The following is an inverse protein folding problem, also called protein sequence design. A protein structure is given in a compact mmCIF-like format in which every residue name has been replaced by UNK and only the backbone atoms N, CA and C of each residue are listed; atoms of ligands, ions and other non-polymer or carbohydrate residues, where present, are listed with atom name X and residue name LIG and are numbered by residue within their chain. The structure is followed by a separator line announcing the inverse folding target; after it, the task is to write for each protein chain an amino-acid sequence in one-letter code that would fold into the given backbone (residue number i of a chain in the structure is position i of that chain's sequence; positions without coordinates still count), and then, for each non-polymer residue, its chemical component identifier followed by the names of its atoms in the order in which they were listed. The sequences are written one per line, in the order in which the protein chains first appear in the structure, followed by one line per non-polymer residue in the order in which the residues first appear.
data_IF_822697895711
#
_entry.id   IF_822697895711
#
_cell.length_a   1.000
_cell.length_b   1.000
_cell.length_c   1.000
_cell.angle_alpha   90.00
_cell.angle_beta   90.00
_cell.angle_gamma   90.00
#
_symmetry.space_group_name_H-M   'P 1'
#
loop_
_entity.id
_entity.type
_entity.pdbx_description
1 polymer ?
#
# COMPACT_ATOMS: atom_id res chain seq x y z
N UNK A 1 -4.78 22.24 8.26
CA UNK A 1 -4.89 21.10 9.54
C UNK A 1 -3.32 20.02 9.06
N UNK A 2 -3.86 19.57 8.07
CA UNK A 2 -2.27 18.60 7.93
C UNK A 2 -1.35 19.35 7.52
N UNK A 3 -1.09 20.25 6.83
CA UNK A 3 -0.46 21.14 6.68
C UNK A 3 0.59 21.67 7.88
N UNK A 4 0.16 22.44 8.74
CA UNK A 4 0.09 22.76 10.04
C UNK A 4 0.96 21.90 11.06
N UNK A 5 -0.09 20.61 11.14
CA UNK A 5 0.85 19.18 11.51
C UNK A 5 1.79 18.88 11.45
N UNK A 6 1.85 18.23 9.63
CA UNK A 6 3.52 18.14 9.30
C UNK A 6 4.33 18.73 9.37
N UNK A 7 4.24 20.70 8.80
CA UNK A 7 5.43 21.42 9.30
C UNK A 7 5.32 21.50 11.23
N UNK A 8 4.79 21.66 11.94
CA UNK A 8 5.23 21.02 13.32
C UNK A 8 5.93 19.86 13.67
N UNK A 9 5.42 18.73 12.78
CA UNK A 9 6.24 17.27 13.03
C UNK A 9 7.49 18.09 12.16
N UNK A 10 8.06 17.68 11.35
CA UNK A 10 9.09 18.13 10.52
C UNK A 10 10.04 19.46 11.28
N UNK A 11 9.58 20.19 11.89
CA UNK A 11 10.21 20.90 12.76
C UNK A 11 11.22 19.76 13.94
N UNK A 12 10.37 19.46 14.50
CA UNK A 12 10.97 18.44 15.92
C UNK A 12 11.49 17.00 15.48
N UNK A 13 11.55 16.71 14.26
CA UNK A 13 12.12 15.49 13.41
C UNK A 13 13.16 15.34 13.69
N UNK A 14 14.25 14.79 14.73
CA UNK A 14 15.69 14.51 14.46
C UNK A 14 16.41 13.37 13.45
N UNK A 15 17.48 13.65 12.39
CA UNK A 15 17.10 12.56 11.47
C UNK A 15 18.52 12.05 12.84
N UNK A 16 18.79 11.36 13.29
CA UNK A 16 19.25 10.87 14.22
C UNK A 16 19.61 9.09 14.29
N UNK A 17 19.29 8.50 13.25
CA UNK A 17 19.40 6.88 13.46
C UNK A 17 18.86 6.16 11.72
N UNK A 18 19.15 5.11 11.54
CA UNK A 18 18.12 3.87 10.31
C UNK A 18 19.20 4.20 9.50
N UNK A 19 18.97 3.87 8.75
CA UNK A 19 19.38 3.86 6.89
C UNK A 19 19.83 4.81 6.57
N UNK A 20 19.13 6.32 7.29
CA UNK A 20 19.19 7.73 6.86
C UNK A 20 20.57 8.15 7.30
N UNK A 21 21.46 7.68 8.52
CA UNK A 21 22.69 8.06 8.86
C UNK A 21 23.87 6.81 8.87
N UNK A 22 23.21 5.96 9.28
CA UNK A 22 24.31 4.65 8.98
C UNK A 22 24.55 4.21 7.58
N UNK A 23 23.56 3.94 6.57
CA UNK A 23 24.20 3.98 5.27
C UNK A 23 24.18 5.25 4.02
N UNK A 24 22.85 5.79 4.27
CA UNK A 24 23.05 6.65 2.83
C UNK A 24 23.81 7.91 3.02
N UNK A 25 24.29 8.41 4.42
CA UNK A 25 25.23 9.68 3.88
C UNK A 25 26.45 9.04 3.93
N UNK A 26 26.98 7.83 3.80
CA UNK A 26 28.49 7.37 3.76
C UNK A 26 28.43 7.10 1.82
N UNK A 27 27.26 7.18 1.53
CA UNK A 27 27.33 6.20 0.21
C UNK A 27 28.01 7.32 -0.81
N UNK A 28 27.75 8.57 -0.54
CA UNK A 28 28.42 9.69 -1.54
C UNK A 28 29.97 9.66 -1.39
N UNK A 29 30.44 9.21 -0.56
CA UNK A 29 32.02 9.44 -0.19
C UNK A 29 32.90 9.37 -1.71
N UNK A 30 33.35 10.71 -2.11
CA UNK A 30 33.79 10.84 -3.48
C UNK A 30 33.60 10.42 -4.73
N UNK A 31 31.89 9.09 -4.71
CA UNK A 31 31.80 8.68 -5.65
C UNK A 31 30.14 9.90 -6.67
N UNK A 32 30.55 9.58 -7.97
CA UNK A 32 28.90 9.63 -8.05
C UNK A 32 27.69 9.32 -8.49
N UNK A 33 26.99 10.14 -8.72
CA UNK A 33 25.28 9.43 -8.21
C UNK A 33 25.06 8.28 -9.17
N UNK A 34 25.51 8.15 -10.51
CA UNK A 34 25.67 7.48 -11.30
C UNK A 34 26.23 5.79 -10.86
N UNK A 35 27.85 5.82 -10.51
CA UNK A 35 28.49 4.77 -10.10
C UNK A 35 28.23 4.00 -8.74
N UNK A 36 27.01 5.07 -8.38
CA UNK A 36 26.88 4.66 -6.57
C UNK A 36 25.46 3.71 -7.12
N UNK A 37 24.78 5.03 -8.15
CA UNK A 37 23.32 3.80 -8.51
C UNK A 37 23.92 2.59 -9.33
N UNK A 38 24.68 2.21 -10.46
CA UNK A 38 25.34 1.30 -11.16
C UNK A 38 25.58 0.21 -9.99
N UNK A 39 26.25 0.48 -9.30
CA UNK A 39 26.60 -0.60 -8.12
C UNK A 39 25.77 -1.22 -7.11
N UNK A 40 24.37 -0.22 -6.59
CA UNK A 40 22.63 -0.60 -6.09
C UNK A 40 22.40 -1.53 -6.97
N UNK A 41 22.08 -1.04 -8.02
CA UNK A 41 21.66 -2.15 -9.17
C UNK A 41 22.10 -3.14 -9.02
N UNK A 42 23.42 -3.36 -9.36
CA UNK A 42 24.08 -4.73 -8.88
C UNK A 42 24.03 -5.55 -8.31
N UNK A 43 24.16 -4.64 -6.74
CA UNK A 43 24.42 -5.72 -5.87
C UNK A 43 23.41 -5.16 -4.70
N UNK A 44 21.88 -4.75 -4.58
CA UNK A 44 21.03 -4.39 -4.11
C UNK A 44 19.52 -4.24 -4.33
N UNK A 45 19.23 -3.06 -4.64
CA UNK A 45 18.14 -2.70 -4.97
C UNK A 45 17.52 -2.57 -6.85
N UNK A 46 16.83 -2.25 -6.85
CA UNK A 46 16.20 -2.20 -8.83
C UNK A 46 15.68 -0.64 -8.53
N UNK A 47 15.12 0.26 -7.34
CA UNK A 47 15.01 1.90 -7.04
C UNK A 47 15.48 2.39 -7.97
N UNK A 48 15.46 2.80 -8.82
CA UNK A 48 16.73 3.28 -9.51
C UNK A 48 16.65 4.96 -9.05
N UNK A 49 15.21 5.38 -9.58
CA UNK A 49 14.28 6.76 -9.62
C UNK A 49 14.28 7.10 -8.52
N UNK A 50 13.78 6.25 -7.46
CA UNK A 50 13.68 6.80 -6.17
C UNK A 50 14.96 7.07 -5.19
N UNK A 51 16.13 6.08 -5.90
CA UNK A 51 17.43 6.39 -5.10
C UNK A 51 18.10 7.53 -5.61
N UNK A 52 18.11 7.44 -6.73
CA UNK A 52 18.26 8.98 -7.28
C UNK A 52 18.05 10.24 -6.89
N UNK A 53 16.76 9.97 -6.42
CA UNK A 53 15.95 11.16 -5.64
C UNK A 53 16.79 11.16 -4.01
N UNK A 54 16.44 10.00 -3.45
CA UNK A 54 16.73 9.57 -1.94
C UNK A 54 18.33 10.38 -1.41
N UNK A 55 19.44 9.31 -2.38
CA UNK A 55 20.91 9.83 -2.01
C UNK A 55 21.07 11.40 -1.48
N UNK A 56 20.76 12.21 -2.95
CA UNK A 56 21.22 13.70 -2.60
C UNK A 56 20.32 14.50 -1.54
N UNK A 57 18.74 13.72 -1.18
CA UNK A 57 18.28 14.41 -0.38
C UNK A 57 18.90 13.73 1.22
N UNK A 58 19.10 12.89 1.63
CA UNK A 58 20.10 12.60 2.82
C UNK A 58 21.18 13.58 3.15
N UNK A 59 21.44 13.59 1.96
CA UNK A 59 22.86 14.56 2.61
C UNK A 59 22.38 16.39 2.23
N UNK A 60 21.03 16.71 2.20
CA UNK A 60 20.39 17.75 2.17
C UNK A 60 19.00 17.73 3.33
N UNK A 61 19.02 17.78 4.41
CA UNK A 61 18.08 17.02 5.24
C UNK A 61 16.90 18.19 4.95
N UNK A 62 17.05 19.14 5.28
CA UNK A 62 16.23 20.78 5.04
C UNK A 62 15.54 20.14 3.96
N UNK A 63 15.83 20.52 2.43
CA UNK A 63 15.26 20.27 1.47
C UNK A 63 14.49 19.07 1.68
N UNK A 64 14.04 17.91 2.01
CA UNK A 64 13.87 16.67 2.39
C UNK A 64 12.39 17.40 3.02
N UNK A 65 12.76 18.42 3.97
CA UNK A 65 11.76 18.52 5.13
C UNK A 65 10.74 19.09 4.35
N UNK A 66 11.18 20.64 3.55
CA UNK A 66 10.28 20.65 2.52
C UNK A 66 9.34 20.09 1.68
N UNK A 67 10.22 19.22 1.00
CA UNK A 67 9.38 18.46 0.02
C UNK A 67 8.24 17.11 0.53
N UNK A 68 9.06 17.00 2.07
CA UNK A 68 7.81 15.97 2.40
C UNK A 68 6.69 16.78 2.71
N UNK A 69 7.03 18.15 3.65
CA UNK A 69 5.28 18.86 3.87
C UNK A 69 4.84 18.73 2.54
N UNK A 70 4.87 19.07 1.87
CA UNK A 70 4.23 19.33 0.28
C UNK A 70 3.70 17.51 0.18
N UNK A 71 4.72 17.02 -0.13
CA UNK A 71 3.75 15.38 0.01
C UNK A 71 2.63 15.24 0.86
N UNK A 72 3.29 15.45 2.31
CA UNK A 72 2.11 14.89 3.24
C UNK A 72 0.73 15.98 3.12
N UNK A 73 1.12 16.93 2.39
CA UNK A 73 -0.39 18.16 2.22
C UNK A 73 -1.01 17.62 1.13
N UNK A 74 0.08 16.83 -0.28
CA UNK A 74 -1.08 16.71 -1.17
C UNK A 74 -1.84 15.60 -1.74
N UNK A 75 -0.93 14.62 -0.55
CA UNK A 75 -1.74 13.33 -0.19
C UNK A 75 -3.56 13.13 0.36
N UNK A 76 -3.83 14.10 0.77
CA UNK A 76 -5.38 14.00 1.20
C UNK A 76 -5.50 15.20 0.66
N UNK A 77 -5.14 16.24 -0.04
CA UNK A 77 -5.90 16.58 -1.40
C UNK A 77 -6.46 15.53 -2.56
N UNK A 78 -5.35 14.77 -3.07
CA UNK A 78 -5.67 14.32 -4.08
C UNK A 78 -6.85 13.03 -3.64
N UNK A 79 -6.74 12.06 -2.41
CA UNK A 79 -7.53 11.65 -2.18
C UNK A 79 -9.21 12.29 -1.85
N UNK A 80 -9.14 13.10 -1.42
CA UNK A 80 -10.29 13.78 -1.66
C UNK A 80 -10.70 14.09 -2.53
N UNK A 81 -10.20 14.68 -3.64
CA UNK A 81 -10.59 14.68 -5.10
C UNK A 81 -10.72 13.40 -5.81
N UNK A 82 -10.18 11.92 -5.33
CA UNK A 82 -10.25 10.83 -5.81
C UNK A 82 -11.74 10.25 -5.20
N UNK A 83 -12.25 10.59 -3.61
CA UNK A 83 -13.24 9.84 -3.52
C UNK A 83 -14.34 11.03 -3.40
N UNK A 84 -14.34 12.08 -3.13
CA UNK A 84 -15.51 13.06 -2.72
C UNK A 84 -15.98 14.04 -4.00
N UNK A 85 -15.38 14.24 -5.41
CA UNK A 85 -15.33 14.79 -6.39
C UNK A 85 -16.62 14.74 -7.30
N UNK A 86 -16.91 13.44 -7.25
CA UNK A 86 -17.62 13.22 -7.90
C UNK A 86 -18.48 11.57 -7.10
N UNK A 87 -19.14 11.77 -5.42
CA UNK A 87 -19.45 10.15 -5.50
C UNK A 87 -20.66 9.91 -5.88
N UNK A 88 -21.51 10.81 -6.49
CA UNK A 88 -22.92 10.64 -7.19
C UNK A 88 -22.72 9.47 -8.13
N UNK A 89 -21.79 9.50 -9.24
CA UNK A 89 -21.19 8.66 -10.32
C UNK A 89 -21.26 7.06 -9.60
N UNK A 90 -20.25 6.88 -8.50
CA UNK A 90 -19.65 5.43 -7.84
C UNK A 90 -20.40 5.30 -6.75
N UNK A 91 -21.36 5.85 -6.02
CA UNK A 91 -22.25 5.32 -4.82
C UNK A 91 -23.31 5.94 -5.39
N UNK A 92 -24.75 4.71 -5.60
CA UNK A 92 -25.65 5.56 -5.86
C UNK A 92 -26.63 5.59 -4.28
N UNK A 93 -25.63 6.09 -3.99
CA UNK A 93 -26.54 6.80 -2.08
C UNK A 93 -26.60 8.43 -2.73
N UNK A 94 -27.42 8.99 -2.94
CA UNK A 94 -27.36 10.90 -2.73
C UNK A 94 -26.56 10.63 -1.27
N UNK A 95 -25.52 10.53 -1.06
CA UNK A 95 -25.10 10.99 -0.04
C UNK A 95 -24.65 12.48 -0.48
N UNK A 96 -25.26 13.49 0.17
CA UNK A 96 -24.91 14.50 0.81
C UNK A 96 -23.85 14.85 1.55
N UNK A 97 -22.59 14.04 1.29
CA UNK A 97 -21.76 14.53 2.43
C UNK A 97 -21.02 15.82 2.03
N UNK A 98 -21.52 16.20 3.26
CA UNK A 98 -21.06 17.87 3.54
C UNK A 98 -19.71 17.69 3.53
N UNK A 99 -19.07 18.69 1.87
CA UNK A 99 -17.68 18.79 1.52
C UNK A 99 -16.97 19.05 2.89
N UNK A 100 -17.27 19.71 3.48
CA UNK A 100 -16.49 20.01 4.78
C UNK A 100 -16.05 18.32 5.65
N UNK A 101 -17.35 17.74 5.95
CA UNK A 101 -17.57 16.83 6.40
C UNK A 101 -16.30 15.60 6.01
N UNK A 102 -16.40 15.06 4.52
CA UNK A 102 -15.30 14.86 3.51
C UNK A 102 -13.82 15.53 3.63
N UNK A 103 -13.83 16.72 4.06
CA UNK A 103 -12.21 16.98 4.15
C UNK A 103 -11.60 16.50 5.64
N UNK A 104 -12.58 16.61 6.19
CA UNK A 104 -12.20 16.55 7.87
C UNK A 104 -11.96 15.17 8.02
N UNK A 105 -12.30 14.00 7.05
CA UNK A 105 -12.48 12.40 7.11
C UNK A 105 -10.98 12.36 6.78
N UNK A 106 -11.01 12.33 5.15
CA UNK A 106 -9.34 12.40 4.86
C UNK A 106 -8.18 12.99 5.33
N UNK A 107 -8.45 13.98 6.53
CA UNK A 107 -7.82 14.54 6.77
C UNK A 107 -7.46 13.49 8.27
N UNK A 108 -8.27 12.84 9.00
CA UNK A 108 -8.30 12.41 9.96
C UNK A 108 -7.58 11.27 9.99
N UNK A 109 -8.31 10.58 8.55
CA UNK A 109 -7.63 9.31 8.42
C UNK A 109 -5.79 9.67 8.15
N UNK A 110 -5.20 10.71 7.41
CA UNK A 110 -3.72 10.81 7.66
C UNK A 110 -2.90 11.17 9.10
N UNK A 111 -3.95 11.36 9.92
CA UNK A 111 -3.56 11.30 11.44
C UNK A 111 -3.80 10.35 12.01
N UNK A 112 -4.25 9.60 11.75
CA UNK A 112 -4.22 8.15 12.02
C UNK A 112 -2.89 7.06 11.47
N UNK A 113 -2.65 7.73 11.10
CA UNK A 113 -0.86 6.64 10.57
C UNK A 113 -0.26 6.75 11.20
N UNK A 114 0.02 5.35 11.33
CA UNK A 114 1.15 4.98 12.57
C UNK A 114 2.70 5.74 12.11
N UNK A 115 2.70 6.62 13.03
CA UNK A 115 3.93 7.35 12.71
C UNK A 115 5.55 6.60 13.06
N UNK A 116 5.14 5.62 14.12
CA UNK A 116 6.42 4.52 14.16
C UNK A 116 6.42 3.80 13.16
N UNK A 117 6.05 3.49 12.38
CA UNK A 117 6.19 2.94 11.34
C UNK A 117 7.40 3.26 10.11
N UNK A 118 6.98 4.67 10.09
CA UNK A 118 8.02 5.61 9.02
C UNK A 118 9.06 6.02 9.51
N UNK A 119 9.44 5.62 10.71
CA UNK A 119 10.84 5.72 11.83
C UNK A 119 12.02 4.24 11.26
N UNK A 120 10.98 3.37 10.57
CA UNK A 120 11.96 2.01 10.66
C UNK A 120 13.24 1.87 9.74
N UNK A 121 13.46 2.82 9.00
CA UNK A 121 14.15 2.47 7.73
C UNK A 121 15.24 3.62 8.32
N UNK A 122 14.64 4.72 8.88
CA UNK A 122 15.01 6.64 8.95
C UNK A 122 14.11 7.04 8.40
N UNK A 123 13.90 8.09 9.01
CA UNK A 123 12.78 9.56 8.08
C UNK A 123 12.86 9.32 6.83
N UNK A 124 14.16 9.90 6.28
CA UNK A 124 13.87 10.25 4.64
C UNK A 124 13.93 8.67 3.66
N UNK A 125 14.50 7.80 4.57
CA UNK A 125 14.25 6.42 3.64
C UNK A 125 12.96 6.43 3.19
N UNK A 126 12.37 6.03 4.51
CA UNK A 126 11.06 5.23 4.80
C UNK A 126 10.05 5.89 4.12
N UNK A 127 10.24 7.73 3.70
CA UNK A 127 9.18 8.71 3.35
C UNK A 127 9.44 8.43 1.80
N UNK A 128 10.75 8.73 1.56
CA UNK A 128 11.28 8.97 -0.19
C UNK A 128 10.42 7.38 -0.83
N UNK A 129 10.64 6.14 0.04
CA UNK A 129 10.64 5.10 -0.59
C UNK A 129 9.41 4.84 -0.77
N UNK A 130 7.98 4.58 0.27
CA UNK A 130 6.95 5.23 -0.06
C UNK A 130 5.78 5.82 0.11
N UNK A 131 5.39 6.94 0.57
CA UNK A 131 5.06 7.79 1.01
C UNK A 131 5.03 8.69 -0.36
N UNK A 132 6.30 9.34 -1.05
CA UNK A 132 6.15 9.89 -2.09
C UNK A 132 5.46 8.54 -3.57
N UNK A 133 5.99 7.63 -3.60
CA UNK A 133 5.50 6.76 -4.54
C UNK A 133 3.76 6.82 -4.37
N UNK A 134 3.71 6.58 -3.55
CA UNK A 134 1.75 7.08 -3.34
C UNK A 134 1.04 7.89 -3.65
N UNK A 135 1.60 9.18 -3.52
CA UNK A 135 1.55 10.50 -4.11
C UNK A 135 1.62 10.27 -5.33
N UNK A 136 2.72 9.58 -6.41
CA UNK A 136 2.35 9.60 -7.74
C UNK A 136 1.27 9.08 -8.14
N UNK A 137 0.87 7.61 -7.79
CA UNK A 137 -0.09 6.48 -7.87
C UNK A 137 -1.15 7.53 -7.75
N UNK A 138 -1.50 8.28 -6.75
CA UNK A 138 -2.75 9.10 -6.49
C UNK A 138 -3.06 10.26 -7.48
N UNK A 139 -1.66 10.41 -7.95
CA UNK A 139 -1.96 11.44 -8.98
C UNK A 139 -2.64 10.88 -10.26
N UNK A 140 -1.44 9.73 -10.71
CA UNK A 140 -1.83 8.88 -11.72
C UNK A 140 -3.55 8.42 -11.84
N UNK A 141 -3.78 7.56 -10.81
CA UNK A 141 -5.11 7.56 -10.21
C UNK A 141 -6.41 8.48 -10.60
N UNK A 142 -5.75 10.18 -10.26
CA UNK A 142 -6.85 10.68 -10.52
C UNK A 142 -7.02 11.11 -11.97
N UNK A 143 -5.49 11.24 -12.86
CA UNK A 143 -5.55 11.17 -14.47
C UNK A 143 -6.77 10.18 -15.12
N UNK A 144 -6.32 9.14 -14.51
CA UNK A 144 -7.47 7.62 -15.19
C UNK A 144 -8.70 8.59 -14.91
N UNK A 145 -8.90 8.84 -13.55
CA UNK A 145 -10.28 8.82 -13.31
C UNK A 145 -11.03 9.95 -14.35
N UNK A 146 -10.23 11.32 -14.30
CA UNK A 146 -10.10 12.50 -15.40
C UNK A 146 -10.59 11.72 -16.78
N UNK A 147 -9.35 11.40 -17.51
CA UNK A 147 -9.66 10.53 -18.85
C UNK A 147 -10.65 9.84 -18.76
N UNK A 148 -11.32 8.91 -17.57
CA UNK A 148 -12.66 8.26 -18.32
C UNK A 148 -14.03 9.14 -17.54
N UNK A 149 -14.28 10.06 -17.24
CA UNK A 149 -14.82 10.93 -17.22
C UNK A 149 -15.09 11.82 -18.39
N UNK A 150 -13.73 12.75 -18.62
CA UNK A 150 -13.82 14.32 -19.57
C UNK A 150 -13.52 13.93 -20.44
N UNK A 151 -12.50 11.99 -20.94
CA UNK A 151 -11.69 11.98 -22.25
C UNK A 151 -10.24 12.48 -22.96
N UNK A 152 -10.29 13.77 -21.77
CA UNK A 152 -9.10 14.38 -22.01
C UNK A 152 -8.17 14.80 -20.93
N UNK A 153 -7.15 14.98 -21.00
CA UNK A 153 -6.08 15.79 -19.75
C UNK A 153 -5.06 16.46 -20.73
N UNK A 154 -5.03 17.49 -19.94
CA UNK A 154 -3.60 18.37 -20.50
C UNK A 154 -2.48 18.07 -20.66
N UNK A 155 -1.66 18.48 -21.88
CA UNK A 155 -0.38 17.63 -21.74
C UNK A 155 0.47 17.94 -20.40
N UNK A 156 0.63 19.19 -20.13
CA UNK A 156 1.38 19.49 -18.81
C UNK A 156 1.03 18.63 -17.50
N UNK A 157 -0.24 18.08 -17.46
CA UNK A 157 -0.90 17.60 -16.56
C UNK A 157 -0.24 15.70 -16.61
N UNK A 158 -0.75 15.79 -18.03
CA UNK A 158 0.17 14.01 -18.98
C UNK A 158 1.60 14.30 -18.51
N UNK A 159 2.38 15.08 -18.75
CA UNK A 159 4.04 15.18 -18.55
C UNK A 159 4.10 15.26 -16.77
N UNK A 160 3.37 15.56 -15.92
CA UNK A 160 3.61 14.82 -14.92
C UNK A 160 3.09 14.12 -14.25
N UNK A 161 2.13 13.16 -14.66
CA UNK A 161 1.64 11.95 -14.96
C UNK A 161 2.77 10.88 -15.11
N UNK A 162 3.53 11.15 -16.48
CA UNK A 162 4.95 10.79 -17.07
C UNK A 162 6.13 10.61 -15.60
N UNK A 163 6.17 12.00 -14.94
CA UNK A 163 7.28 12.04 -14.20
C UNK A 163 6.84 11.15 -12.83
N UNK A 164 6.00 10.89 -12.39
CA UNK A 164 4.92 10.51 -11.50
C UNK A 164 4.89 8.94 -11.66
N UNK A 165 4.86 8.27 -13.23
CA UNK A 165 5.23 7.20 -13.19
C UNK A 165 5.90 6.44 -12.84
N UNK A 166 7.58 7.04 -13.88
CA UNK A 166 9.12 6.75 -13.53
C UNK A 166 9.25 6.54 -11.96
N UNK A 167 8.42 7.72 -11.02
CA UNK A 167 9.19 7.62 -9.97
C UNK A 167 8.25 6.51 -9.26
N UNK A 168 7.18 6.38 -9.36
CA UNK A 168 6.23 5.39 -8.24
C UNK A 168 6.26 3.75 -8.80
N UNK A 169 6.73 3.98 -10.23
CA UNK A 169 6.73 2.53 -10.76
C UNK A 169 8.25 1.65 -10.14
N UNK A 170 9.17 2.91 -9.57
CA UNK A 170 10.62 2.24 -9.44
C UNK A 170 10.35 1.52 -7.96
N UNK A 171 8.98 1.32 -7.30
CA UNK A 171 8.85 0.86 -5.94
C UNK A 171 7.93 -0.45 -6.42
N UNK A 172 8.53 -1.95 -6.25
CA UNK A 172 7.86 -2.87 -6.87
C UNK A 172 6.14 -3.06 -6.60
N UNK A 173 5.70 -2.74 -5.26
CA UNK A 173 4.07 -3.19 -5.24
C UNK A 173 3.45 -1.77 -5.60
N UNK A 174 4.25 -0.86 -5.74
CA UNK A 174 3.33 0.41 -6.66
C UNK A 174 2.92 -0.14 -7.76
N UNK A 175 4.68 -0.33 -8.40
CA UNK A 175 4.57 -0.68 -9.93
C UNK A 175 3.63 -1.58 -10.05
N UNK A 176 3.52 -2.83 -9.15
CA UNK A 176 2.14 -4.10 -9.81
C UNK A 176 0.59 -3.53 -9.21
N UNK A 177 0.54 -2.43 -8.69
CA UNK A 177 -0.75 -1.89 -8.17
C UNK A 177 -1.04 -0.96 -9.55
N UNK A 178 0.18 -0.14 -10.18
CA UNK A 178 -0.53 1.04 -11.17
C UNK A 178 -0.54 0.07 -12.73
N UNK A 179 0.30 -1.36 -12.85
CA UNK A 179 -0.10 -2.31 -13.77
C UNK A 179 -1.45 -2.75 -13.63
N UNK A 180 -2.12 -2.90 -12.82
CA UNK A 180 -3.36 -3.65 -12.44
C UNK A 180 -3.98 -2.46 -12.95
N UNK A 181 -3.72 -1.03 -12.29
CA UNK A 181 -4.82 0.27 -12.73
C UNK A 181 -4.70 0.65 -13.81
N UNK A 182 -3.71 0.38 -14.61
CA UNK A 182 -3.53 0.45 -15.96
C UNK A 182 -4.61 -0.21 -17.13
N UNK A 183 -3.99 -1.99 -16.58
CA UNK A 183 -4.84 -2.48 -16.86
C UNK A 183 -6.74 -2.22 -17.26
N UNK A 184 -7.33 -2.18 -15.59
CA UNK A 184 -8.37 -1.79 -15.79
C UNK A 184 -9.20 -0.43 -16.43
N UNK A 185 -8.24 0.71 -16.81
CA UNK A 185 -8.38 1.92 -17.19
C UNK A 185 -8.25 1.62 -18.89
N UNK A 186 -7.62 0.48 -19.16
CA UNK A 186 -7.67 -0.02 -21.03
C UNK A 186 -9.19 -0.94 -20.98
N UNK A 187 -9.25 -1.50 -20.54
CA UNK A 187 -10.15 -2.54 -20.39
C UNK A 187 -11.57 -1.44 -19.98
N UNK A 188 -11.61 -0.76 -19.24
CA UNK A 188 -13.13 0.18 -18.98
C UNK A 188 -12.90 1.34 -20.66
N UNK A 189 -12.02 1.31 -20.79
CA UNK A 189 -11.91 2.51 -22.35
C UNK A 189 -12.10 1.83 -23.26
N UNK A 190 -11.93 0.26 -23.52
CA UNK A 190 -12.30 -0.36 -25.30
C UNK A 190 -13.47 -0.80 -24.84
N UNK A 191 -14.54 -0.96 -23.11
CA UNK A 191 -16.02 -1.77 -23.19
C UNK A 191 -16.91 -0.39 -23.47
N UNK A 192 -15.85 1.19 -23.19
CA UNK A 192 -16.89 2.02 -23.46
C UNK A 192 -16.81 2.86 -25.16
N UNK A 193 -16.17 1.92 -26.06
CA UNK A 193 -15.88 2.22 -27.30
C UNK A 193 -14.97 3.77 -27.01
N UNK A 194 -14.67 4.17 -26.48
CA UNK A 194 -13.85 5.69 -26.12
C UNK A 194 -12.67 5.12 -26.75
N UNK A 195 -11.52 5.95 -27.79
CA UNK A 195 -10.26 5.74 -27.80
C UNK A 195 -9.52 5.99 -26.75
N UNK A 196 -8.95 4.97 -26.53
CA UNK A 196 -8.07 5.27 -25.34
C UNK A 196 -7.13 5.95 -25.51
N UNK A 197 -6.89 7.02 -24.61
CA UNK A 197 -6.07 8.43 -24.46
C UNK A 197 -4.34 7.85 -24.45
N UNK A 198 -3.81 8.19 -25.29
CA UNK A 198 -2.45 8.22 -25.37
C UNK A 198 -1.17 7.86 -24.78
N UNK A 199 -1.84 8.32 -23.59
CA UNK A 199 -1.59 8.71 -21.64
C UNK A 199 -1.85 7.51 -21.23
N UNK A 200 -2.29 6.67 -21.20
CA UNK A 200 -2.40 5.60 -20.23
C UNK A 200 -2.04 4.40 -21.29
N UNK A 201 -1.84 4.84 -22.20
CA UNK A 201 -1.00 3.45 -22.99
C UNK A 201 0.49 3.59 -22.76
N UNK A 202 1.25 5.34 -23.12
CA UNK A 202 2.45 5.56 -22.49
C UNK A 202 2.73 5.10 -21.04
N UNK A 203 1.84 5.77 -19.94
CA UNK A 203 2.40 5.01 -18.52
C UNK A 203 1.95 3.73 -18.50
N UNK A 204 1.32 2.81 -19.59
CA UNK A 204 1.48 1.13 -19.41
C UNK A 204 2.97 0.82 -20.03
N UNK A 205 3.44 1.08 -20.89
CA UNK A 205 4.84 1.20 -21.25
C UNK A 205 6.06 1.59 -20.33
N UNK A 206 5.33 2.81 -19.71
CA UNK A 206 7.34 3.25 -18.73
C UNK A 206 6.64 2.26 -17.11
N UNK A 207 5.43 1.69 -16.75
CA UNK A 207 4.90 0.77 -15.56
C UNK A 207 5.82 -0.54 -16.34
N UNK A 208 5.88 -1.23 -17.57
CA UNK A 208 6.09 -2.15 -17.93
C UNK A 208 7.66 -2.09 -17.86
N UNK A 209 8.16 -0.98 -18.51
CA UNK A 209 9.62 -1.29 -18.35
C UNK A 209 9.90 -1.24 -16.93
N UNK A 210 9.48 -0.46 -16.25
CA UNK A 210 10.17 -0.45 -14.85
C UNK A 210 10.05 -2.35 -14.17
N UNK A 211 8.47 -2.41 -14.04
CA UNK A 211 8.82 -3.77 -13.75
C UNK A 211 9.94 -5.06 -14.48
N UNK A 212 9.83 -4.80 -15.57
CA UNK A 212 11.19 -5.56 -16.24
C UNK A 212 12.50 -5.16 -16.03
N UNK A 213 12.87 -3.78 -15.45
CA UNK A 213 13.89 -3.46 -14.23
C UNK A 213 14.03 -4.02 -13.36
N UNK A 214 12.86 -4.11 -12.49
CA UNK A 214 12.98 -4.64 -11.11
C UNK A 214 12.93 -6.16 -11.34
N UNK A 215 12.62 -7.15 -12.12
CA UNK A 215 12.33 -8.48 -12.41
C UNK A 215 14.41 -8.96 -13.11
N UNK A 216 15.00 -8.31 -13.61
CA UNK A 216 16.24 -8.15 -14.17
C UNK A 216 17.23 -7.75 -13.13
N UNK A 217 16.83 -7.11 -11.99
CA UNK A 217 18.04 -6.52 -10.91
C UNK A 217 18.99 -7.80 -10.85
N UNK A 218 19.93 -7.71 -10.69
CA UNK A 218 20.39 -8.63 -9.54
C UNK A 218 20.60 -8.61 -8.47
N UNK A 219 20.95 -7.17 -7.89
CA UNK A 219 20.74 -6.61 -7.20
C UNK A 219 19.31 -7.40 -5.69
N UNK A 220 18.84 -7.42 -6.50
CA UNK A 220 17.25 -8.20 -5.58
C UNK A 220 17.08 -9.57 -5.42
N UNK A 221 17.93 -10.29 -6.52
CA UNK A 221 18.40 -11.99 -5.99
C UNK A 221 19.53 -11.56 -4.79
N UNK A 222 20.32 -10.93 -4.71
CA UNK A 222 21.76 -10.48 -4.08
C UNK A 222 20.63 -10.31 -2.78
N UNK A 223 20.29 -9.33 -2.34
CA UNK A 223 19.30 -9.16 -1.75
C UNK A 223 18.73 -10.16 -0.80
N UNK A 224 17.92 -10.78 -1.80
CA UNK A 224 17.05 -12.11 -1.48
C UNK A 224 17.52 -13.21 -0.99
N UNK A 225 19.05 -13.10 -1.35
CA UNK A 225 19.54 -14.36 -1.03
C UNK A 225 20.30 -13.95 0.90
N UNK A 226 20.95 -12.69 0.95
CA UNK A 226 21.36 -12.43 2.32
C UNK A 226 20.25 -12.69 3.36
N UNK A 227 19.10 -11.98 2.89
CA UNK A 227 18.06 -11.68 3.60
C UNK A 227 17.23 -13.05 4.19
N UNK A 228 17.11 -13.83 3.64
CA UNK A 228 17.07 -15.42 3.44
C UNK A 228 18.38 -15.84 4.68
N UNK A 229 19.12 -15.76 4.16
CA UNK A 229 20.57 -16.61 5.21
C UNK A 229 20.72 -15.66 6.57
N UNK A 230 19.91 -14.21 6.80
CA UNK A 230 20.65 -13.83 7.67
C UNK A 230 19.30 -13.63 8.82
N UNK A 231 17.77 -13.39 8.02
CA UNK A 231 16.62 -14.28 9.12
C UNK A 231 16.49 -15.34 9.04
N UNK A 232 15.93 -16.05 7.99
CA UNK A 232 15.40 -16.98 8.41
C UNK A 232 15.84 -17.97 7.08
N UNK A 233 17.17 -18.77 7.68
CA UNK A 233 17.92 -19.69 6.33
C UNK A 233 16.86 -21.37 5.70
N UNK A 234 15.96 -21.05 6.89
CA UNK A 234 14.59 -22.36 5.95
C UNK A 234 14.23 -22.15 5.08
N UNK A 235 13.75 -20.78 5.10
CA UNK A 235 12.99 -20.13 4.01
C UNK A 235 13.48 -20.72 2.80
N UNK A 236 14.77 -21.21 2.47
CA UNK A 236 15.26 -21.19 1.09
C UNK A 236 14.52 -23.26 0.71
N UNK A 237 14.08 -23.46 2.12
CA UNK A 237 14.05 -25.21 1.84
C UNK A 237 12.35 -25.07 1.51
N UNK A 238 11.28 -23.83 1.75
CA UNK A 238 10.26 -23.96 2.10
C UNK A 238 9.70 -24.30 0.44
N UNK A 239 8.66 -24.91 0.12
CA UNK A 239 7.93 -25.14 -1.11
C UNK A 239 6.91 -23.77 -1.34
N UNK A 240 6.47 -23.54 -2.88
CA UNK A 240 5.53 -22.63 -3.02
C UNK A 240 4.18 -22.33 -2.00
N UNK A 241 3.67 -23.36 -1.68
CA UNK A 241 2.65 -23.29 -1.03
C UNK A 241 3.26 -22.85 0.57
N UNK A 242 4.26 -23.21 1.05
CA UNK A 242 4.53 -22.88 2.67
C UNK A 242 4.86 -21.27 2.41
N UNK A 243 5.78 -21.17 1.65
CA UNK A 243 5.80 -19.56 0.88
C UNK A 243 4.15 -18.85 1.10
N UNK A 244 3.28 -19.31 0.21
CA UNK A 244 2.12 -18.26 0.11
C UNK A 244 1.31 -18.34 1.37
N UNK A 245 1.36 -19.59 2.00
CA UNK A 245 0.85 -19.58 3.97
C UNK A 245 1.51 -18.47 4.48
N UNK A 246 2.78 -18.84 5.07
CA UNK A 246 3.31 -17.52 5.81
C UNK A 246 3.15 -16.16 4.95
N UNK A 247 2.88 -15.67 3.61
CA UNK A 247 2.55 -14.42 3.16
C UNK A 247 1.31 -13.88 3.90
N UNK A 248 0.34 -15.27 3.82
CA UNK A 248 -1.44 -14.85 4.30
C UNK A 248 -1.64 -14.93 5.65
N UNK A 249 -0.49 -15.98 6.10
CA UNK A 249 -0.10 -15.56 7.94
C UNK A 249 0.10 -14.41 8.62
N UNK A 250 0.80 -14.20 7.61
CA UNK A 250 1.61 -12.41 8.30
C UNK A 250 0.57 -11.00 7.88
N UNK A 251 -0.01 -11.55 6.33
CA UNK A 251 -0.94 -10.07 5.95
C UNK A 251 -2.31 -10.50 7.50
N UNK A 252 -2.98 -11.27 8.04
CA UNK A 252 -3.54 -11.35 9.00
C UNK A 252 -2.51 -10.78 10.06
N UNK A 253 -1.70 -11.26 10.60
CA UNK A 253 -0.93 -10.50 11.51
C UNK A 253 -1.21 -9.22 11.50
N UNK A 254 -0.90 -8.48 10.42
CA UNK A 254 -0.71 -7.21 10.62
C UNK A 254 -2.65 -6.58 10.24
N UNK A 255 -3.28 -6.85 9.49
CA UNK A 255 -4.54 -6.43 9.88
C UNK A 255 -5.47 -6.81 10.79
N UNK A 256 -5.31 -8.29 11.13
CA UNK A 256 -5.87 -8.70 11.96
C UNK A 256 -5.66 -8.85 13.60
N UNK A 257 -4.41 -9.53 13.65
CA UNK A 257 -3.86 -9.92 15.57
C UNK A 257 -3.22 -8.75 15.60
N UNK A 258 -2.75 -7.95 15.20
CA UNK A 258 -2.26 -5.93 15.65
C UNK A 258 -2.97 -5.22 15.64
N UNK A 259 -4.29 -5.35 15.85
CA UNK A 259 -5.73 -4.70 15.85
C UNK A 259 -5.41 -3.40 15.43
N UNK A 260 -5.44 -3.39 13.49
CA UNK A 260 -4.57 -2.40 12.77
C UNK A 260 -6.10 -1.17 12.87
N UNK A 261 -6.05 -0.24 13.49
CA UNK A 261 -7.38 0.84 13.92
C UNK A 261 -7.74 1.14 12.78
N UNK A 262 -6.91 1.23 11.76
CA UNK A 262 -7.66 1.99 10.45
C UNK A 262 -8.12 1.10 9.75
N UNK A 263 -7.93 -0.22 9.60
CA UNK A 263 -8.82 -1.39 9.30
C UNK A 263 -9.90 -1.85 10.06
N UNK A 264 -9.88 -2.06 10.92
CA UNK A 264 -11.07 -1.44 12.49
C UNK A 264 -12.29 -0.57 11.98
N UNK A 265 -11.57 0.44 11.71
CA UNK A 265 -12.70 1.67 11.57
C UNK A 265 -13.19 1.36 10.26
N UNK A 266 -12.28 1.33 8.84
CA UNK A 266 -13.11 0.97 7.82
C UNK A 266 -13.95 -0.18 7.55
N UNK A 267 -13.76 -1.37 8.41
CA UNK A 267 -14.53 -2.59 8.52
C UNK A 267 -15.77 -2.20 9.36
N UNK A 268 -15.79 -1.47 10.46
CA UNK A 268 -16.93 -0.53 11.41
C UNK A 268 -17.77 0.16 10.19
N UNK A 269 -17.53 1.14 9.64
CA UNK A 269 -17.54 1.78 8.59
C UNK A 269 -18.46 1.51 7.70
N UNK A 270 -17.76 0.28 6.87
CA UNK A 270 -18.41 -0.49 5.91
C UNK A 270 -19.98 -0.96 6.36
N UNK A 271 -19.83 -2.05 7.35
CA UNK A 271 -20.89 -2.47 8.45
C UNK A 271 -21.94 -1.67 8.33
N UNK A 272 -22.02 -0.55 8.89
CA UNK A 272 -22.54 0.53 9.45
C UNK A 272 -23.60 1.05 8.14
N UNK A 273 -22.92 1.18 7.03
CA UNK A 273 -23.18 1.79 5.92
C UNK A 273 -24.03 0.78 5.19
N UNK A 274 -23.66 -0.31 5.46
CA UNK A 274 -24.36 -1.81 4.94
C UNK A 274 -25.49 -1.65 5.82
N UNK A 275 -26.04 -1.24 6.87
CA UNK A 275 -27.10 -1.17 7.70
C UNK A 275 -27.69 -0.01 7.32
N UNK A 276 -27.69 1.36 7.29
CA UNK A 276 -27.91 2.17 6.57
C UNK A 276 -29.02 1.74 5.47
N UNK A 277 -28.03 1.54 4.41
CA UNK A 277 -28.54 1.08 3.15
C UNK A 277 -29.26 0.12 2.96
N UNK A 278 -29.31 -0.99 3.45
CA UNK A 278 -29.92 -2.05 3.13
C UNK A 278 -31.36 -2.19 4.20
N UNK A 279 -31.20 -1.75 5.28
CA UNK A 279 -32.30 -1.42 6.58
C UNK A 279 -32.13 -3.60 6.84
N UNK A 280 -31.34 -4.34 6.60
CA UNK A 280 -31.11 -5.66 6.89
C UNK A 280 -30.25 -6.13 7.74
N UNK A 281 -30.45 -6.67 8.84
CA UNK A 281 -29.98 -7.00 10.13
C UNK A 281 -28.98 -7.96 9.99
N UNK A 282 -29.38 -8.92 8.92
CA UNK A 282 -28.40 -9.97 8.59
C UNK A 282 -26.99 -9.71 7.80
N UNK A 283 -27.47 -8.87 6.79
CA UNK A 283 -26.48 -7.91 6.23
C UNK A 283 -25.50 -7.24 7.23
N UNK A 284 -26.17 -6.77 7.77
CA UNK A 284 -25.10 -6.21 8.39
C UNK A 284 -24.43 -6.75 9.68
N UNK A 285 -24.67 -7.88 10.32
CA UNK A 285 -24.31 -8.88 10.62
C UNK A 285 -22.77 -9.46 9.93
N UNK A 286 -23.50 -9.77 8.36
CA UNK A 286 -22.51 -10.51 7.86
C UNK A 286 -21.36 -9.38 7.22
N UNK A 287 -21.58 -8.05 7.30
CA UNK A 287 -20.38 -7.06 7.32
C UNK A 287 -19.81 -6.25 8.14
N UNK A 288 -20.19 -7.38 9.26
CA UNK A 288 -19.66 -6.99 10.64
C UNK A 288 -18.42 -7.97 10.95
N UNK A 289 -18.83 -8.83 9.88
CA UNK A 289 -17.30 -9.82 10.66
C UNK A 289 -16.10 -9.62 10.68
N UNK A 290 -15.58 -8.30 10.04
CA UNK A 290 -14.45 -7.99 10.00
C UNK A 290 -14.07 -7.75 11.31
N UNK A 291 -14.76 -6.76 11.82
CA UNK A 291 -14.65 -5.95 13.03
C UNK A 291 -15.23 -7.28 13.95
N UNK A 292 -15.74 -8.09 13.98
CA UNK A 292 -15.99 -9.50 15.08
C UNK A 292 -14.70 -10.10 15.16
N UNK A 293 -13.72 -10.33 14.03
CA UNK A 293 -12.79 -11.16 14.08
C UNK A 293 -11.75 -10.09 14.87
N UNK A 294 -11.49 -8.63 14.53
CA UNK A 294 -10.47 -8.29 15.06
C UNK A 294 -10.48 -7.84 16.43
N UNK A 295 -11.62 -7.32 16.86
CA UNK A 295 -12.18 -7.43 18.16
C UNK A 295 -11.64 -8.63 19.05
N UNK A 296 -12.88 -9.66 18.56
CA UNK A 296 -12.37 -10.96 18.89
C UNK A 296 -10.82 -11.89 19.31
N UNK A 297 -10.00 -11.33 18.09
CA UNK A 297 -8.22 -11.53 18.38
C UNK A 297 -7.85 -10.66 19.90
N UNK A 298 -8.14 -9.60 19.67
CA UNK A 298 -7.78 -8.44 20.94
C UNK A 298 -8.41 -9.10 21.88
N UNK A 299 -9.74 -9.45 22.44
CA UNK A 299 -10.21 -10.13 23.76
C UNK A 299 -9.37 -11.52 23.60
N UNK A 300 -8.64 -12.61 22.86
CA UNK A 300 -8.29 -13.66 23.36
C UNK A 300 -6.87 -13.61 23.47
N UNK A 301 -6.45 -12.18 22.86
CA UNK A 301 -5.01 -11.63 23.60
C UNK A 301 -4.22 -11.39 25.01
N UNK A 302 -5.59 -10.79 25.16
CA UNK A 302 -5.36 -10.37 27.00
C UNK A 302 -5.81 -11.51 28.18
N UNK A 303 -6.06 -12.45 27.87
CA UNK A 303 -6.47 -13.47 28.88
C UNK A 303 -6.11 -15.00 28.79
N UNK A 304 -5.54 -15.49 27.22
CA UNK A 304 -5.71 -16.89 26.65
C UNK A 304 -4.78 -17.40 26.95
N UNK A 305 -3.88 -18.48 27.34
CA UNK A 305 -2.61 -19.31 26.78
C UNK A 305 -2.79 -20.06 25.52
N UNK A 306 -3.88 -20.11 25.07
CA UNK A 306 -3.95 -20.69 23.73
C UNK A 306 -3.68 -19.52 22.64
N UNK A 307 -3.66 -18.51 22.93
CA UNK A 307 -2.98 -16.98 21.80
C UNK A 307 -1.43 -17.60 21.40
N UNK A 308 -0.57 -18.24 22.60
CA UNK A 308 0.44 -18.58 21.95
C UNK A 308 0.21 -19.30 20.71
N UNK A 309 -0.38 -20.21 21.12
CA UNK A 309 -0.57 -21.83 20.48
C UNK A 309 -0.95 -21.52 19.55
N UNK A 310 -2.30 -20.55 18.94
CA UNK A 310 -2.98 -20.43 17.99
C UNK A 310 -2.23 -18.98 16.90
N UNK A 311 -1.57 -18.26 17.78
CA UNK A 311 -1.33 -16.55 16.67
C UNK A 311 0.19 -16.66 16.31
N UNK A 312 1.39 -17.69 17.12
CA UNK A 312 2.33 -17.27 16.97
C UNK A 312 2.35 -17.79 15.45
N UNK A 313 3.01 -16.77 14.98
CA UNK A 313 3.43 -17.39 13.47
C UNK A 313 4.80 -17.73 13.66
N UNK A 314 4.87 -19.00 13.23
CA UNK A 314 6.87 -19.21 14.02
C UNK A 314 7.65 -18.32 13.63
N UNK A 315 8.56 -18.05 14.35
CA UNK A 315 9.37 -17.02 13.74
C UNK A 315 10.69 -17.89 13.46
N UNK A 316 11.13 -19.23 13.76
CA UNK A 316 11.83 -20.07 13.08
C UNK A 316 11.84 -21.41 13.22
N UNK A 317 11.01 -22.18 12.50
CA UNK A 317 10.86 -23.26 12.33
C UNK A 317 11.33 -24.60 11.79
N UNK A 318 11.80 -25.01 12.19
CA UNK A 318 11.87 -26.88 11.24
C UNK A 318 10.63 -27.77 11.91
N UNK A 319 10.05 -26.87 12.38
CA UNK A 319 8.58 -27.33 12.84
C UNK A 319 7.11 -27.01 12.33
N UNK A 320 6.76 -26.22 11.19
CA UNK A 320 6.68 -26.49 10.75
C UNK A 320 5.52 -27.56 9.50
N UNK A 321 4.20 -27.44 11.03
CA UNK A 321 3.50 -28.76 10.34
C UNK A 321 2.43 -28.37 9.57
N UNK A 322 2.20 -28.23 8.90
CA UNK A 322 0.68 -28.14 7.91
C UNK A 322 -0.45 -29.42 8.59
N UNK A 323 -0.33 -30.14 8.85
CA UNK A 323 -1.23 -31.15 8.99
C UNK A 323 -1.45 -30.81 10.70
N UNK A 324 -1.10 -29.80 11.55
CA UNK A 324 -1.89 -29.03 12.56
C UNK A 324 -2.55 -28.07 12.14
N UNK A 325 -3.56 -28.50 12.35
CA UNK A 325 -4.88 -28.15 12.23
C UNK A 325 -4.83 -26.19 12.88
N UNK A 326 -4.02 -26.11 14.18
CA UNK A 326 -3.52 -24.77 14.64
C UNK A 326 -3.17 -23.74 13.89
N UNK A 327 -2.39 -24.60 13.04
CA UNK A 327 -1.24 -23.85 11.59
C UNK A 327 -2.32 -22.77 10.68
N UNK A 328 -3.71 -23.36 10.57
CA UNK A 328 -4.54 -22.85 9.58
C UNK A 328 -5.51 -21.20 9.99
N UNK A 329 -5.47 -21.74 11.47
CA UNK A 329 -6.05 -19.98 12.07
C UNK A 329 -6.08 -19.37 11.22
N UNK A 330 -4.52 -18.84 11.32
CA UNK A 330 -4.49 -17.50 10.52
C UNK A 330 -5.11 -17.41 8.87
N UNK A 331 -5.01 -18.32 8.06
CA UNK A 331 -5.45 -18.76 7.13
C UNK A 331 -7.07 -18.00 7.16
N UNK A 332 -7.45 -18.96 7.96
CA UNK A 332 -9.15 -18.94 8.09
C UNK A 332 -9.64 -17.80 8.22
N UNK A 333 -9.08 -16.92 9.47
CA UNK A 333 -9.01 -15.89 9.21
C UNK A 333 -9.42 -14.77 8.52
N UNK A 334 -7.94 -14.71 8.06
CA UNK A 334 -8.07 -13.65 6.74
C UNK A 334 -9.24 -13.74 5.60
N UNK A 335 -9.32 -15.61 5.22
CA UNK A 335 -10.31 -15.76 4.45
C UNK A 335 -11.56 -15.22 4.62
N UNK A 336 -12.23 -15.47 6.40
CA UNK A 336 -13.16 -14.93 6.86
C UNK A 336 -13.30 -13.28 6.51
N UNK A 337 -12.87 -12.85 7.06
CA UNK A 337 -11.96 -10.68 7.11
C UNK A 337 -11.99 -10.99 5.50
N UNK A 338 -11.77 -11.49 5.03
CA UNK A 338 -11.56 -11.02 3.31
C UNK A 338 -13.68 -10.57 3.00
N UNK A 339 -13.40 -12.02 3.27
CA UNK A 339 -14.88 -12.59 2.75
C UNK A 339 -16.42 -11.79 3.01
N UNK A 340 -15.77 -10.78 4.89
CA UNK A 340 -16.78 -10.24 5.23
C UNK A 340 -16.36 -8.44 4.53
N UNK A 341 -15.47 -8.25 4.03
CA UNK A 341 -15.09 -7.44 3.65
C UNK A 341 -15.44 -6.99 2.08
N UNK A 342 -15.08 -7.98 1.49
CA UNK A 342 -15.93 -8.25 -0.02
C UNK A 342 -17.27 -7.78 0.03
N UNK A 343 -18.30 -8.76 0.88
CA UNK A 343 -19.63 -9.03 1.15
C UNK A 343 -20.07 -7.21 1.21
N UNK A 344 -19.72 -6.92 2.26
CA UNK A 344 -19.67 -5.38 2.75
C UNK A 344 -19.65 -4.44 1.34
N UNK A 345 -18.91 -4.26 0.77
CA UNK A 345 -18.69 -3.79 -0.36
C UNK A 345 -19.57 -3.93 -1.65
N UNK A 346 -19.88 -5.60 -1.77
CA UNK A 346 -20.90 -5.85 -2.72
C UNK A 346 -22.49 -5.61 -2.54
N UNK A 347 -22.60 -5.44 -0.72
CA UNK A 347 -23.99 -5.12 -0.70
C UNK A 347 -24.36 -3.56 -0.87
N UNK A 348 -23.22 -2.24 -1.18
CA UNK A 348 -23.15 -1.06 -1.39
C UNK A 348 -22.84 -0.90 -2.91
N UNK A 349 -22.40 -2.37 -3.77
CA UNK A 349 -22.07 -1.88 -4.82
C UNK A 349 -22.73 -2.16 -6.20
N UNK A 350 -23.66 -3.70 -5.37
CA UNK A 350 -23.95 -4.45 -6.28
C UNK A 350 -24.99 -3.98 -7.94
N UNK A 351 -25.31 -2.83 -7.69
CA UNK A 351 -25.82 -2.10 -9.02
C UNK A 351 -24.75 -1.78 -9.52
N UNK A 352 -23.49 -1.43 -9.61
CA UNK A 352 -22.63 -1.02 -10.13
C UNK A 352 -21.42 -1.81 -10.32
N UNK A 353 -21.97 -3.27 -10.26
CA UNK A 353 -21.19 -5.01 -10.12
C UNK A 353 -19.39 -4.36 -10.77
N UNK A 354 -19.20 -3.47 -11.72
CA UNK A 354 -17.54 -3.06 -12.65
C UNK A 354 -17.03 -2.11 -11.57
N UNK A 355 -17.51 -1.29 -10.44
CA UNK A 355 -17.27 -0.46 -10.37
C UNK A 355 -16.60 -1.48 -8.56
N UNK A 356 -17.61 -2.44 -7.68
CA UNK A 356 -17.34 -3.24 -7.02
C UNK A 356 -15.88 -4.56 -7.09
N UNK A 357 -16.06 -4.89 -8.44
CA UNK A 357 -14.65 -5.61 -9.35
C UNK A 357 -13.49 -4.82 -8.90
N UNK A 358 -13.40 -3.34 -9.60
CA UNK A 358 -12.33 -2.53 -9.31
C UNK A 358 -11.58 -2.07 -8.07
N UNK A 359 -12.53 -2.56 -7.13
CA UNK A 359 -12.44 -2.09 -5.98
C UNK A 359 -11.58 -3.14 -5.40
N UNK A 360 -12.09 -4.44 -5.75
CA UNK A 360 -11.57 -5.38 -4.67
C UNK A 360 -10.30 -6.12 -5.69
N UNK A 361 -10.32 -5.71 -6.69
CA UNK A 361 -8.81 -6.21 -7.42
C UNK A 361 -7.31 -5.03 -6.74
N UNK A 362 -7.63 -4.07 -6.48
CA UNK A 362 -6.95 -2.89 -5.99
C UNK A 362 -6.58 -3.71 -4.77
N UNK A 363 -6.69 -4.32 -3.23
CA UNK A 363 -6.34 -4.42 -2.54
C UNK A 363 -5.77 -6.01 -2.01
N UNK A 364 -6.19 -6.69 -3.46
CA UNK A 364 -6.22 -8.18 -3.49
C UNK A 364 -4.36 -8.18 -4.35
N UNK A 365 -4.03 -6.86 -5.28
CA UNK A 365 -2.97 -6.78 -5.88
C UNK A 365 -2.07 -6.58 -4.79
N UNK A 366 -2.55 -5.53 -3.67
CA UNK A 366 -1.57 -5.09 -2.89
C UNK A 366 -0.56 -6.29 -1.98
N UNK A 367 -1.88 -7.02 -1.49
CA UNK A 367 -1.75 -7.67 -0.61
C UNK A 367 -0.94 -8.81 -1.18
N UNK A 368 -0.87 -9.61 -1.92
CA UNK A 368 -0.13 -10.25 -2.43
C UNK A 368 1.58 -10.11 -2.96
N UNK A 369 1.66 -8.84 -3.29
CA UNK A 369 2.96 -8.17 -3.31
C UNK A 369 4.10 -7.87 -1.89
N UNK A 370 2.91 -7.53 -1.01
CA UNK A 370 3.59 -7.83 0.53
C UNK A 370 3.90 -8.97 1.03
N UNK A 371 3.30 -10.08 0.52
CA UNK A 371 4.22 -11.56 0.99
C UNK A 371 5.32 -11.61 0.97
N UNK A 372 6.37 -11.25 -0.56
CA UNK A 372 7.22 -10.99 -0.65
C UNK A 372 8.66 -10.28 -0.21
N UNK A 373 7.73 -8.72 0.66
CA UNK A 373 8.62 -8.25 1.40
C UNK A 373 8.42 -8.26 2.82
N UNK A 374 7.56 -9.50 3.53
CA UNK A 374 7.38 -9.95 4.51
C UNK A 374 8.78 -10.55 5.23
N UNK A 375 9.52 -11.31 4.74
CA UNK A 375 10.73 -11.58 5.26
C UNK A 375 11.65 -10.61 6.00
N UNK A 376 11.44 -9.04 6.04
CA UNK A 376 12.00 -8.02 6.21
C UNK A 376 11.53 -8.00 7.63
N UNK A 377 10.28 -7.98 7.95
CA UNK A 377 9.51 -7.68 9.30
C UNK A 377 9.26 -8.51 10.16
N UNK A 378 9.66 -9.88 10.06
CA UNK A 378 9.60 -10.18 11.06
C UNK A 378 10.53 -10.75 12.34
N UNK A 379 11.47 -9.88 12.11
CA UNK A 379 12.50 -9.32 13.77
C UNK A 379 11.46 -8.80 14.55
#
# INVERSE_FOLDING_TARGET
MVFVAALIWHLVIKISAGDDVVYFQTLMDGRSIWEILAHRYATWSSRMAIEFVLIPLVQVPWLWKILDIIVFTLIPVLLYRLLFLNPEKYLDMECNINKTAGKWLVCAFMLLYPFSDMVSAGWIATTVNYLWPLLGLLYIALLLQKLAQKGHVHWYEGAGGVVSCIFCSSQEQVAAILLVLLFLAMVYSWRRKKSGSLWIYGYAVIDVISLFTILRCPGNGIRSMQEVEGRMPEFAYFSVWEKIYMGAANIERIFVAQVNSIFLIVSAVLAVLVGLKTKNLIKTLLSSVPVFCILGYALIRTGHPWYEKIFIIPKQTAEWNFKDPANWFPVIFLIVTVAGMSYALFCLMKEKLETYFYTIAIPVSYTHLRAHETGRNLV
#
